data_IF_787041342088
#
_entry.id   IF_787041342088
#
_cell.length_a   1.000
_cell.length_b   1.000
_cell.length_c   1.000
_cell.angle_alpha   90.00
_cell.angle_beta   90.00
_cell.angle_gamma   90.00
#
_symmetry.space_group_name_H-M   'P 1'
#
loop_
_entity.id
_entity.type
_entity.pdbx_description
1 polymer ?
#
# COMPACT_ATOMS: atom_id res chain seq x y z
N UNK A 1 -39.81 -31.72 29.50
CA UNK A 1 -37.96 -32.26 29.30
C UNK A 1 -37.20 -31.88 28.53
N UNK A 2 -36.31 -30.24 28.60
CA UNK A 2 -35.53 -30.06 27.68
C UNK A 2 -34.13 -31.19 27.62
N UNK A 3 -34.42 -31.58 26.50
CA UNK A 3 -32.87 -32.40 26.38
C UNK A 3 -31.77 -32.17 26.11
N UNK A 4 -31.17 -32.25 27.76
CA UNK A 4 -29.70 -31.94 28.25
C UNK A 4 -28.92 -32.12 27.10
N UNK A 5 -28.89 -33.53 26.48
CA UNK A 5 -28.16 -33.90 25.58
C UNK A 5 -27.66 -33.43 24.05
N UNK A 6 -29.17 -32.71 23.68
CA UNK A 6 -29.02 -31.60 22.70
C UNK A 6 -28.22 -30.75 22.61
N UNK A 7 -28.60 -30.00 24.17
CA UNK A 7 -27.53 -28.90 24.53
C UNK A 7 -26.24 -29.08 24.37
N UNK A 8 -25.92 -30.06 24.70
CA UNK A 8 -24.15 -30.61 25.00
C UNK A 8 -23.52 -30.24 23.66
N UNK A 9 -24.63 -31.14 22.80
CA UNK A 9 -24.10 -31.18 21.03
C UNK A 9 -23.82 -29.69 20.48
N UNK A 10 -25.03 -28.99 21.00
CA UNK A 10 -24.94 -27.94 20.14
C UNK A 10 -23.70 -26.74 20.60
N UNK A 11 -23.61 -26.89 22.32
CA UNK A 11 -22.71 -26.56 22.42
C UNK A 11 -21.07 -26.82 22.12
N UNK A 12 -20.72 -28.57 21.52
CA UNK A 12 -19.29 -28.99 20.64
C UNK A 12 -19.63 -28.19 19.53
N UNK A 13 -20.44 -27.96 18.80
CA UNK A 13 -20.78 -27.76 17.43
C UNK A 13 -20.41 -26.10 17.36
N UNK A 14 -20.71 -25.37 18.58
CA UNK A 14 -20.32 -23.91 18.64
C UNK A 14 -19.15 -23.72 19.18
N UNK A 15 -18.31 -24.34 19.80
CA UNK A 15 -16.94 -24.79 20.29
C UNK A 15 -15.85 -24.76 18.95
N UNK A 16 -16.50 -26.12 17.89
CA UNK A 16 -15.46 -26.14 16.80
C UNK A 16 -15.56 -25.09 15.74
N UNK A 17 -16.61 -24.88 15.37
CA UNK A 17 -17.45 -23.67 14.35
C UNK A 17 -16.35 -22.37 14.75
N UNK A 18 -16.24 -21.33 16.12
CA UNK A 18 -15.73 -20.97 16.89
C UNK A 18 -13.79 -20.92 16.46
N UNK A 19 -13.44 -22.30 16.74
CA UNK A 19 -12.02 -22.49 16.98
C UNK A 19 -11.39 -22.96 15.65
N UNK A 20 -12.05 -23.34 14.17
CA UNK A 20 -12.02 -22.78 12.98
C UNK A 20 -12.14 -21.67 12.18
N UNK A 21 -13.07 -20.71 12.88
CA UNK A 21 -13.21 -18.92 12.27
C UNK A 21 -12.02 -18.23 12.97
N UNK A 22 -11.65 -18.92 14.03
CA UNK A 22 -10.33 -17.95 14.95
C UNK A 22 -9.17 -18.57 13.88
N UNK A 23 -8.69 -19.90 13.57
CA UNK A 23 -7.92 -20.31 12.75
C UNK A 23 -7.58 -19.65 11.46
N UNK A 24 -8.90 -19.50 10.86
CA UNK A 24 -8.81 -19.04 9.18
C UNK A 24 -8.64 -17.04 9.62
N UNK A 25 -9.16 -16.56 10.63
CA UNK A 25 -8.98 -15.65 10.81
C UNK A 25 -7.32 -14.77 11.05
N UNK A 26 -6.53 -16.08 11.83
CA UNK A 26 -5.43 -15.60 12.30
C UNK A 26 -4.72 -16.29 10.86
N UNK A 27 -4.80 -16.95 10.33
CA UNK A 27 -4.23 -17.07 8.58
C UNK A 27 -4.24 -16.11 7.75
N UNK A 28 -5.56 -15.43 7.74
CA UNK A 28 -5.21 -14.29 7.30
C UNK A 28 -4.84 -12.96 7.78
N UNK A 29 -5.03 -12.92 8.94
CA UNK A 29 -4.10 -11.51 9.26
C UNK A 29 -2.54 -11.99 9.65
N UNK A 30 -1.86 -13.15 9.63
CA UNK A 30 -0.42 -13.65 8.82
C UNK A 30 -0.13 -13.01 8.10
N UNK A 31 -0.99 -13.83 7.02
CA UNK A 31 -0.13 -14.27 5.41
C UNK A 31 -0.54 -13.29 4.46
N UNK A 32 -1.70 -11.96 4.62
CA UNK A 32 -1.92 -10.99 4.00
C UNK A 32 -1.97 -9.63 4.85
N UNK A 33 -0.97 -8.54 4.11
CA UNK A 33 -1.36 -7.37 4.70
C UNK A 33 -2.77 -6.50 4.83
N UNK A 34 -3.58 -7.12 3.79
CA UNK A 34 -5.54 -7.06 3.91
C UNK A 34 -6.12 -7.93 4.25
N UNK A 35 -7.10 -7.48 5.18
CA UNK A 35 -7.77 -8.47 5.42
C UNK A 35 -8.79 -8.75 4.60
N UNK A 36 -9.34 -10.01 4.05
CA UNK A 36 -9.71 -9.84 2.68
C UNK A 36 -11.34 -9.73 2.84
N UNK A 37 -11.77 -9.62 4.06
CA UNK A 37 -13.31 -9.32 4.37
C UNK A 37 -13.88 -7.88 4.11
N UNK A 38 -12.54 -6.81 4.56
CA UNK A 38 -12.89 -5.72 4.46
C UNK A 38 -12.29 -5.17 3.52
N UNK A 39 -11.35 -5.53 2.56
CA UNK A 39 -10.57 -5.08 1.58
C UNK A 39 -11.53 -4.70 0.94
N UNK A 40 -11.21 -3.61 -0.16
CA UNK A 40 -11.60 -2.85 -1.02
C UNK A 40 -10.94 -2.58 -2.12
N UNK A 41 -11.09 -2.81 -3.44
CA UNK A 41 -9.94 -2.14 -3.91
C UNK A 41 -10.18 -0.32 -4.77
N UNK A 42 -9.55 -0.13 -5.02
CA UNK A 42 -9.55 1.43 -5.24
C UNK A 42 -7.86 1.95 -6.03
N UNK A 43 -7.80 2.96 -6.60
CA UNK A 43 -7.30 3.49 -7.22
C UNK A 43 -5.21 3.10 -6.29
N UNK A 44 -5.13 2.62 -5.59
CA UNK A 44 -3.74 2.70 -4.78
C UNK A 44 -3.88 1.11 -4.60
N UNK A 45 -5.04 0.98 -4.14
CA UNK A 45 -4.73 -0.74 -3.59
C UNK A 45 -5.55 -1.85 -5.19
N UNK A 46 -5.35 -1.89 -6.26
CA UNK A 46 -6.08 -2.04 -7.70
C UNK A 46 -6.15 -3.80 -8.01
N UNK A 47 -5.01 -4.48 -7.33
CA UNK A 47 -5.06 -5.71 -7.48
C UNK A 47 -5.54 -6.02 -6.42
N UNK A 48 -5.88 -7.71 -6.46
CA UNK A 48 -6.95 -8.36 -5.71
C UNK A 48 -6.05 -8.50 -4.06
N UNK A 49 -6.78 -8.47 -3.13
CA UNK A 49 -6.12 -8.41 -1.88
C UNK A 49 -5.34 -9.61 -1.46
N UNK A 50 -5.31 -11.14 -1.89
CA UNK A 50 -4.33 -12.01 -2.42
C UNK A 50 -3.47 -11.63 -2.54
N UNK A 51 -2.87 -10.59 -3.73
CA UNK A 51 -1.53 -10.15 -4.44
C UNK A 51 -0.52 -9.33 -2.82
N UNK A 52 -1.09 -8.77 -1.96
CA UNK A 52 -0.89 -7.79 -0.76
C UNK A 52 -0.52 -8.50 0.58
N UNK A 53 0.73 -9.98 0.13
CA UNK A 53 0.58 -10.76 0.88
C UNK A 53 2.13 -10.35 1.90
N UNK A 54 2.27 -10.57 3.26
CA UNK A 54 3.43 -10.23 3.73
C UNK A 54 4.77 -10.72 3.50
N UNK A 55 5.96 -10.50 4.11
CA UNK A 55 6.33 -8.65 4.00
C UNK A 55 5.70 -7.83 2.69
N UNK A 56 5.24 -6.68 2.82
CA UNK A 56 5.27 -6.02 1.77
C UNK A 56 6.72 -4.57 2.19
N UNK A 57 7.33 -3.84 1.20
CA UNK A 57 8.28 -3.13 1.47
C UNK A 57 8.12 -2.04 0.44
N UNK A 58 8.18 -1.02 1.09
CA UNK A 58 8.45 0.10 -0.08
C UNK A 58 9.80 0.17 -0.27
N UNK A 59 10.12 0.83 -1.74
CA UNK A 59 11.24 1.31 -2.00
C UNK A 59 11.23 3.01 -2.61
N UNK A 60 11.76 3.65 -2.13
CA UNK A 60 12.23 5.31 -2.43
C UNK A 60 13.10 5.31 -3.33
N UNK A 61 13.22 6.03 -4.42
CA UNK A 61 14.02 6.23 -5.37
C UNK A 61 14.16 8.04 -6.07
N UNK A 62 15.51 8.10 -6.26
CA UNK A 62 15.70 9.27 -6.86
C UNK A 62 16.70 9.10 -8.04
N UNK A 63 15.83 9.89 -8.92
CA UNK A 63 16.90 9.69 -10.63
C UNK A 63 17.78 10.84 -10.02
N UNK A 64 19.23 10.29 -10.30
CA UNK A 64 20.63 11.22 -10.31
C UNK A 64 21.48 10.79 -11.89
N UNK A 65 22.90 11.55 -11.52
CA UNK A 65 23.12 11.66 -12.97
C UNK A 65 23.81 10.21 -13.10
N UNK A 66 24.13 9.64 -12.09
CA UNK A 66 24.27 8.18 -12.53
C UNK A 66 23.43 6.74 -12.71
N UNK A 67 22.18 7.38 -12.53
CA UNK A 67 20.87 6.86 -12.68
C UNK A 67 19.70 6.65 -11.23
N UNK A 68 19.35 5.77 -11.21
CA UNK A 68 18.63 5.59 -10.26
C UNK A 68 19.02 5.15 -8.95
N UNK A 69 19.11 5.77 -8.07
CA UNK A 69 19.70 5.26 -6.43
C UNK A 69 18.06 5.16 -5.52
N UNK A 70 18.22 4.26 -4.79
CA UNK A 70 17.04 4.11 -4.29
C UNK A 70 17.06 3.33 -2.61
N UNK A 71 16.40 3.27 -1.71
CA UNK A 71 16.34 2.80 -0.64
C UNK A 71 15.02 1.76 -0.19
N UNK A 72 14.96 0.95 0.15
CA UNK A 72 14.43 -0.04 0.55
C UNK A 72 14.12 -0.10 1.76
N UNK A 73 12.54 -0.12 2.55
CA UNK A 73 12.05 -0.55 4.08
C UNK A 73 11.14 -1.06 3.92
N UNK A 74 11.07 -2.06 4.89
CA UNK A 74 10.15 -2.90 5.24
C UNK A 74 9.63 -3.00 6.62
N UNK A 75 9.37 -1.73 6.97
CA UNK A 75 8.63 -1.27 8.25
C UNK A 75 7.53 -1.26 7.73
N UNK A 76 6.57 -2.47 8.48
CA UNK A 76 4.60 -2.64 7.98
C UNK A 76 4.62 -1.51 8.33
N UNK A 77 4.33 -0.43 9.44
CA UNK A 77 3.86 0.64 9.83
C UNK A 77 4.02 1.53 8.92
N UNK A 78 5.05 2.16 8.40
CA UNK A 78 5.38 2.67 6.94
C UNK A 78 4.59 2.46 6.03
N UNK A 79 4.78 1.39 5.53
CA UNK A 79 4.11 0.67 4.35
C UNK A 79 2.57 1.09 4.48
N UNK A 80 2.01 0.59 5.18
CA UNK A 80 0.34 0.84 6.16
C UNK A 80 -0.10 2.52 6.22
N UNK A 81 0.71 3.80 6.78
CA UNK A 81 1.06 4.70 6.49
C UNK A 81 0.70 5.60 5.08
N UNK A 82 1.81 5.43 4.01
CA UNK A 82 2.01 5.23 2.85
C UNK A 82 0.98 5.14 2.16
N UNK A 83 0.58 4.03 2.20
CA UNK A 83 -1.14 3.40 1.67
C UNK A 83 -2.25 3.92 2.25
N UNK A 84 -2.40 4.41 3.25
CA UNK A 84 -3.37 5.21 4.03
C UNK A 84 -3.62 6.39 3.54
N UNK A 85 -2.50 7.03 3.79
CA UNK A 85 -1.92 8.63 3.03
C UNK A 85 -2.81 8.77 1.65
N UNK A 86 -1.92 7.75 0.43
CA UNK A 86 -2.53 7.72 -0.75
C UNK A 86 -3.45 7.70 -0.84
N UNK A 87 -4.38 6.87 -0.37
CA UNK A 87 -5.70 6.74 -0.61
C UNK A 87 -7.18 7.67 -0.04
N UNK A 88 -6.53 8.29 0.93
CA UNK A 88 -6.93 9.58 1.50
C UNK A 88 -6.78 11.00 0.42
N UNK A 89 -5.66 10.98 -0.27
CA UNK A 89 -5.17 12.00 -1.12
C UNK A 89 -5.70 12.30 -2.33
N UNK A 90 -6.52 13.79 -2.42
CA UNK A 90 -7.42 14.06 -2.69
C UNK A 90 -7.21 13.76 -4.52
N UNK A 91 -7.89 13.33 -5.40
CA UNK A 91 -7.72 12.92 -7.27
C UNK A 91 -7.68 14.13 -7.89
N UNK A 92 -6.66 14.73 -8.55
CA UNK A 92 -6.53 16.27 -9.47
C UNK A 92 -7.59 15.00 -10.52
N UNK A 93 -9.15 15.63 -10.48
CA UNK A 93 -10.07 15.26 -12.10
C UNK A 93 -9.33 16.31 -13.13
N UNK A 94 -9.39 17.36 -12.93
CA UNK A 94 -9.00 18.71 -14.20
C UNK A 94 -7.44 19.01 -14.10
N UNK A 95 -6.55 18.31 -13.62
CA UNK A 95 -5.25 18.19 -14.33
C UNK A 95 -4.88 18.87 -15.92
N UNK A 96 -5.11 20.37 -15.89
CA UNK A 96 -5.21 21.04 -17.44
C UNK A 96 -3.86 20.19 -17.71
N UNK A 97 -4.40 19.64 -18.71
CA UNK A 97 -2.70 17.98 -19.19
C UNK A 97 -1.80 19.19 -20.29
N UNK A 98 -2.16 20.51 -19.91
CA UNK A 98 -0.79 21.75 -20.48
C UNK A 98 -0.54 21.94 -19.61
N UNK A 99 -0.54 21.66 -18.49
CA UNK A 99 0.23 22.54 -17.09
C UNK A 99 1.21 20.70 -16.79
N UNK A 100 0.27 19.72 -16.66
CA UNK A 100 1.48 18.61 -16.14
C UNK A 100 1.53 17.60 -17.47
N UNK A 101 2.46 18.28 -18.61
CA UNK A 101 2.54 17.70 -19.86
C UNK A 101 3.65 17.06 -19.12
N UNK A 102 3.30 15.42 -19.41
CA UNK A 102 4.94 14.44 -18.70
C UNK A 102 6.03 14.71 -19.42
N UNK A 103 6.89 15.08 -18.26
CA UNK A 103 8.17 15.66 -18.65
C UNK A 103 8.93 14.11 -18.17
N UNK A 104 9.77 13.94 -19.11
CA UNK A 104 10.72 12.54 -19.40
C UNK A 104 11.37 12.75 -17.39
N UNK A 105 11.22 13.97 -17.81
CA UNK A 105 12.16 14.04 -15.80
C UNK A 105 11.72 13.41 -14.51
N UNK A 106 11.37 12.17 -14.75
CA UNK A 106 10.98 11.69 -13.77
C UNK A 106 11.81 11.93 -12.61
N UNK A 107 11.31 12.82 -11.45
CA UNK A 107 12.37 13.19 -10.15
C UNK A 107 12.36 12.50 -9.07
N UNK A 108 11.43 11.23 -9.27
CA UNK A 108 11.63 10.49 -7.89
C UNK A 108 10.08 9.74 -7.80
N UNK A 109 10.46 8.62 -7.16
CA UNK A 109 9.76 7.56 -7.53
C UNK A 109 9.27 6.61 -6.47
N UNK A 110 8.33 5.98 -5.77
CA UNK A 110 8.32 5.20 -4.51
C UNK A 110 7.27 3.99 -5.60
N UNK A 111 8.00 3.39 -4.90
CA UNK A 111 7.37 1.48 -5.35
C UNK A 111 7.45 0.52 -4.23
N UNK A 112 5.48 0.59 -4.14
CA UNK A 112 5.16 -0.36 -3.38
C UNK A 112 5.83 -2.22 -3.94
N UNK A 113 6.52 -3.10 -2.83
CA UNK A 113 6.44 -4.54 -3.70
C UNK A 113 6.32 -5.23 -2.66
N UNK A 114 5.79 -6.74 -2.99
CA UNK A 114 5.92 -8.00 -2.57
C UNK A 114 6.95 -8.26 -2.08
N UNK A 115 7.09 -9.52 -0.86
CA UNK A 115 8.80 -10.10 -0.83
C UNK A 115 9.27 -10.73 -2.07
N UNK A 116 9.13 -11.02 -2.86
CA UNK A 116 9.44 -11.38 -3.76
C UNK A 116 9.88 -10.76 -5.33
N UNK A 117 10.00 -9.54 -4.55
CA UNK A 117 10.09 -8.26 -5.66
C UNK A 117 9.08 -7.61 -6.83
N UNK A 118 7.36 -8.08 -6.71
CA UNK A 118 6.32 -8.15 -7.78
C UNK A 118 6.49 -6.84 -6.95
N UNK A 119 6.27 -5.47 -8.53
CA UNK A 119 5.19 -4.06 -8.02
C UNK A 119 3.74 -4.37 -8.04
N UNK A 120 3.36 -3.77 -7.10
CA UNK A 120 2.30 -3.84 -6.70
C UNK A 120 1.96 -2.85 -6.39
N UNK A 121 2.66 -1.44 -6.51
CA UNK A 121 1.91 0.07 -6.64
C UNK A 121 3.30 0.90 -7.54
N UNK A 122 2.72 1.84 -8.28
CA UNK A 122 3.99 2.66 -8.72
C UNK A 122 3.53 3.85 -8.71
N UNK A 123 3.89 4.83 -7.98
CA UNK A 123 3.82 6.25 -7.71
C UNK A 123 5.59 7.16 -8.23
N UNK A 124 5.06 8.10 -9.36
CA UNK A 124 5.76 8.82 -9.80
C UNK A 124 5.96 10.39 -9.63
N UNK A 125 6.66 11.25 -9.18
CA UNK A 125 6.66 12.74 -8.87
C UNK A 125 7.63 13.42 -9.90
N UNK A 126 6.83 13.79 -10.92
CA UNK A 126 7.61 14.18 -12.33
C UNK A 126 7.98 15.56 -12.57
N UNK A 127 6.95 16.42 -11.52
CA UNK A 127 7.87 17.88 -10.93
C UNK A 127 7.57 18.47 -9.46
N UNK A 128 8.65 19.00 -8.93
CA UNK A 128 8.69 19.30 -7.67
C UNK A 128 7.48 19.81 -7.27
N UNK A 129 7.19 19.82 -5.75
CA UNK A 129 5.76 19.70 -5.16
C UNK A 129 4.88 19.05 -4.33
N UNK A 130 4.03 18.67 -4.21
CA UNK A 130 3.10 17.21 -3.57
C UNK A 130 2.13 16.57 -4.72
N UNK A 131 2.20 17.02 -6.14
CA UNK A 131 1.66 15.98 -6.66
C UNK A 131 2.45 14.79 -7.35
N UNK A 132 1.69 13.60 -7.31
CA UNK A 132 2.09 12.40 -7.45
C UNK A 132 1.21 11.78 -8.62
N UNK A 133 2.09 11.10 -9.38
CA UNK A 133 1.15 10.35 -10.76
C UNK A 133 1.34 9.12 -10.35
N UNK A 134 0.13 8.21 -10.48
CA UNK A 134 -0.12 6.66 -10.38
C UNK A 134 -0.31 6.21 -12.16
N UNK A 135 1.05 5.23 -12.08
CA UNK A 135 1.37 5.21 -13.47
C UNK A 135 0.58 3.90 -14.34
N UNK A 136 -0.33 2.92 -13.47
CA UNK A 136 -1.01 1.57 -14.00
C UNK A 136 -2.63 2.67 -14.48
N UNK A 137 -3.17 3.37 -13.67
CA UNK A 137 -4.43 4.53 -13.98
C UNK A 137 -4.34 5.49 -14.47
N UNK A 138 -3.08 6.17 -14.46
CA UNK A 138 -2.85 7.27 -14.61
C UNK A 138 -3.06 8.54 -14.37
N UNK A 139 -3.63 8.51 -13.15
CA UNK A 139 -4.30 8.77 -12.17
C UNK A 139 -3.14 9.85 -11.30
N UNK A 140 -3.85 11.60 -11.33
CA UNK A 140 -2.87 12.81 -10.52
C UNK A 140 -3.62 12.90 -9.21
N UNK A 141 -2.83 12.52 -7.94
CA UNK A 141 -3.09 13.10 -6.34
C UNK A 141 -2.38 14.01 -5.74
N UNK A 142 -2.70 14.99 -5.16
CA UNK A 142 -2.28 15.73 -4.07
C UNK A 142 -1.74 15.05 -3.12
N UNK A 143 -0.69 14.49 -2.77
CA UNK A 143 -0.34 14.35 -1.60
C UNK A 143 -0.27 15.21 -0.23
N UNK A 144 -1.19 14.50 0.74
CA UNK A 144 -1.23 15.21 2.14
C UNK A 144 0.64 15.64 2.58
N UNK A 145 -0.04 16.78 3.66
CA UNK A 145 1.20 17.44 4.34
C UNK A 145 2.03 16.57 5.05
N UNK A 146 1.18 15.27 5.77
CA UNK A 146 2.06 14.73 6.32
C UNK A 146 3.39 13.02 5.44
N UNK A 147 2.09 13.20 4.11
CA UNK A 147 2.61 12.06 3.33
C UNK A 147 4.10 12.95 2.82
N UNK A 148 3.61 14.15 2.69
CA UNK A 148 4.68 15.11 1.94
C UNK A 148 5.82 15.00 2.87
N UNK A 149 6.03 15.14 3.97
CA UNK A 149 6.64 15.31 5.12
C UNK A 149 7.60 13.81 5.05
N UNK A 150 7.27 13.12 5.19
CA UNK A 150 7.87 11.27 5.37
C UNK A 150 8.30 11.51 3.77
N UNK A 151 7.75 11.83 2.90
CA UNK A 151 8.72 11.63 1.60
C UNK A 151 9.70 12.18 1.44
N UNK A 152 9.65 13.85 1.56
CA UNK A 152 10.56 14.54 1.88
C UNK A 152 12.41 14.43 2.88
N UNK A 153 11.63 13.28 4.13
CA UNK A 153 12.68 12.82 4.61
C UNK A 153 13.31 12.05 4.11
N UNK A 154 12.83 10.91 3.37
CA UNK A 154 13.10 9.24 2.74
C UNK A 154 13.80 9.69 1.45
N UNK A 155 13.47 10.92 0.53
CA UNK A 155 14.08 10.83 -0.72
C UNK A 155 15.83 11.98 0.02
N UNK A 156 15.66 12.65 0.66
CA UNK A 156 16.83 13.47 1.21
C UNK A 156 17.79 12.16 2.26
N UNK A 157 17.13 11.48 2.35
CA UNK A 157 18.07 10.06 3.05
C UNK A 157 18.43 8.77 1.64
N UNK A 158 18.30 9.13 0.52
CA UNK A 158 18.62 8.54 -0.39
C UNK A 158 19.82 9.77 -1.06
N UNK A 159 19.14 10.52 -1.29
CA UNK A 159 19.95 11.88 -2.02
C UNK A 159 21.60 11.69 -1.17
N UNK A 160 21.61 11.94 0.35
CA UNK A 160 22.70 12.04 1.17
C UNK A 160 23.56 10.49 1.14
N UNK A 161 22.97 9.47 0.93
CA UNK A 161 24.01 8.05 0.67
C UNK A 161 25.33 8.05 -0.38
N UNK A 162 25.34 8.99 -1.28
CA UNK A 162 25.71 9.14 -2.72
C UNK A 162 26.36 10.71 -2.54
#
# INVERSE_FOLDING_TARGET
MINRNKSKRNWYIVGVVTMLLGGIWLFFHFTYFFNPLTFKKDDVTYLPWSWYENPLTIEYMVLEDEGWQGKIVDDGSEVKFVIDQLKSSPVIQDADREEYQTSDNIIRLIVLRRGDDAILLEVRQEWEGNVFYFTHNRVFVKVTEELEMLFEERFSQVEKLH
#
